data_IF_469957921339
#
_entry.id   IF_469957921339
#
_cell.length_a   1.000
_cell.length_b   1.000
_cell.length_c   1.000
_cell.angle_alpha   90.00
_cell.angle_beta   90.00
_cell.angle_gamma   90.00
#
_symmetry.space_group_name_H-M   'P 1'
#
loop_
_entity.id
_entity.type
_entity.pdbx_description
1 polymer ?
#
# COMPACT_ATOMS: atom_id res chain seq x y z
N UNK A 1 9.48 -7.87 20.32
CA UNK A 1 10.50 -8.23 19.45
C UNK A 1 10.77 -10.31 20.60
N UNK A 2 9.15 -10.09 20.70
CA UNK A 2 9.13 -11.68 21.30
C UNK A 2 9.40 -12.94 20.65
N UNK A 3 8.88 -12.68 19.22
CA UNK A 3 8.59 -13.82 18.13
C UNK A 3 10.13 -14.30 17.49
N UNK A 4 11.12 -13.44 17.50
CA UNK A 4 12.65 -13.70 17.46
C UNK A 4 13.12 -13.77 18.63
N UNK A 5 12.45 -13.68 19.70
CA UNK A 5 13.44 -13.61 21.47
C UNK A 5 14.95 -12.80 21.58
N UNK A 6 14.09 -11.29 20.91
CA UNK A 6 15.35 -10.40 21.01
C UNK A 6 16.80 -11.11 20.11
N UNK A 7 17.00 -12.04 19.18
CA UNK A 7 18.01 -11.91 18.09
C UNK A 7 17.76 -11.69 17.14
N UNK A 8 19.10 -10.52 17.45
CA UNK A 8 18.94 -9.77 15.84
C UNK A 8 20.45 -10.01 15.50
N UNK A 9 21.79 -10.86 16.34
CA UNK A 9 22.59 -11.19 15.43
C UNK A 9 22.72 -11.39 13.71
N UNK A 10 22.08 -11.74 13.54
CA UNK A 10 22.24 -12.25 12.02
C UNK A 10 22.05 -10.59 11.19
N UNK A 11 21.85 -9.92 11.64
CA UNK A 11 22.12 -8.46 11.27
C UNK A 11 20.75 -8.22 11.05
N UNK A 12 19.45 -8.41 11.92
CA UNK A 12 18.23 -8.61 12.19
C UNK A 12 17.34 -9.29 10.79
N UNK A 13 17.92 -10.65 10.41
CA UNK A 13 17.70 -10.95 9.20
C UNK A 13 15.99 -11.82 9.04
N UNK A 14 16.09 -12.38 10.93
CA UNK A 14 14.88 -13.11 11.35
C UNK A 14 13.48 -11.90 11.78
N UNK A 15 14.43 -10.54 12.21
CA UNK A 15 13.65 -9.83 12.64
C UNK A 15 12.88 -9.08 11.24
N UNK A 16 13.42 -8.80 10.15
CA UNK A 16 12.55 -8.10 9.17
C UNK A 16 11.70 -9.76 8.62
N UNK A 17 12.44 -11.07 8.29
CA UNK A 17 11.25 -11.86 8.08
C UNK A 17 10.29 -11.49 9.25
N UNK A 18 9.92 -11.72 10.28
CA UNK A 18 9.25 -11.72 11.02
C UNK A 18 7.80 -10.35 10.94
N UNK A 19 8.68 -9.16 10.28
CA UNK A 19 7.76 -8.34 10.20
C UNK A 19 7.12 -8.36 8.94
N UNK A 20 7.95 -9.09 7.37
CA UNK A 20 7.45 -8.87 6.18
C UNK A 20 6.43 -9.42 6.43
N UNK A 21 5.67 -10.48 7.34
CA UNK A 21 4.15 -11.46 7.56
C UNK A 21 3.41 -10.81 8.38
N UNK A 22 3.89 -9.53 9.18
CA UNK A 22 2.74 -9.00 9.97
C UNK A 22 1.40 -8.60 8.75
N UNK A 23 0.22 -8.35 9.82
CA UNK A 23 -1.21 -7.93 8.69
C UNK A 23 -1.62 -7.87 10.00
N UNK A 24 -2.73 -6.49 9.74
CA UNK A 24 -3.60 -5.42 10.81
C UNK A 24 -4.77 -5.57 10.24
N UNK A 25 -5.57 -5.73 11.08
CA UNK A 25 -6.98 -5.15 10.94
C UNK A 25 -7.28 -3.97 11.60
N UNK A 26 -7.23 -2.96 10.30
CA UNK A 26 -7.33 -1.23 11.33
C UNK A 26 -8.52 -0.88 10.94
N UNK A 27 -9.26 0.67 11.65
CA UNK A 27 -10.19 1.36 11.26
C UNK A 27 -10.41 1.71 9.74
N UNK A 28 -9.26 1.69 8.78
CA UNK A 28 -9.48 1.86 7.59
C UNK A 28 -9.32 0.73 6.64
N UNK A 29 -9.60 -0.03 7.33
CA UNK A 29 -9.58 -1.83 6.54
C UNK A 29 -7.97 -2.25 6.83
N UNK A 30 -8.19 -3.67 6.01
CA UNK A 30 -6.92 -4.36 6.49
C UNK A 30 -5.26 -4.26 5.87
N UNK A 31 -4.04 -3.56 6.89
CA UNK A 31 -3.36 -3.64 6.05
C UNK A 31 -1.87 -4.42 6.23
N UNK A 32 -1.34 -5.01 5.13
CA UNK A 32 -0.05 -5.69 5.34
C UNK A 32 0.88 -5.60 4.12
N UNK A 33 2.22 -6.08 4.05
CA UNK A 33 2.99 -5.68 3.43
C UNK A 33 3.45 -6.57 1.73
N UNK A 34 3.87 -5.81 0.68
CA UNK A 34 4.11 -6.65 -0.34
C UNK A 34 5.41 -7.31 -0.27
N UNK A 35 5.72 -8.28 -1.49
CA UNK A 35 7.70 -8.49 -1.43
C UNK A 35 8.57 -7.77 -1.32
N UNK A 36 8.09 -6.41 -1.50
CA UNK A 36 9.16 -5.50 -2.22
C UNK A 36 8.78 -4.06 -0.13
N UNK A 37 8.55 -5.26 0.61
CA UNK A 37 7.73 -3.80 1.84
C UNK A 37 6.83 -3.05 1.73
N UNK A 38 6.24 -2.80 0.97
CA UNK A 38 5.53 -1.41 0.41
C UNK A 38 3.91 -2.38 0.73
N UNK A 39 3.43 -0.80 2.09
CA UNK A 39 2.01 -1.42 2.32
C UNK A 39 0.99 -1.59 0.99
N UNK A 40 0.47 -2.70 1.29
CA UNK A 40 -0.98 -3.38 0.66
C UNK A 40 -2.11 -3.25 1.53
N UNK A 41 -3.09 -1.93 1.14
CA UNK A 41 -4.22 -1.39 1.92
C UNK A 41 -5.18 -0.71 1.14
N UNK A 42 -6.33 -1.00 1.87
CA UNK A 42 -7.31 0.18 0.87
C UNK A 42 -7.35 1.65 0.39
N UNK A 43 -7.68 2.36 -0.80
CA UNK A 43 -7.26 3.19 -1.12
C UNK A 43 -8.29 4.10 -0.90
N UNK A 44 -8.93 5.32 -0.47
CA UNK A 44 -9.75 6.17 -0.98
C UNK A 44 -9.86 7.28 -1.87
N UNK A 45 -10.83 7.44 -2.66
CA UNK A 45 -10.81 8.26 -3.54
C UNK A 45 -12.06 9.19 -3.08
N UNK A 46 -11.43 10.46 -2.54
CA UNK A 46 -12.20 11.28 -1.79
C UNK A 46 -12.25 12.67 -2.64
N UNK A 47 -13.64 13.21 -2.31
CA UNK A 47 -13.86 14.86 -2.59
C UNK A 47 -13.58 16.16 -1.65
N UNK A 48 -13.46 17.05 -2.18
CA UNK A 48 -13.45 17.94 -0.83
C UNK A 48 -14.86 18.59 -1.49
N UNK A 49 -15.30 18.43 -0.29
CA UNK A 49 -16.63 19.42 -0.55
C UNK A 49 -16.89 20.66 1.36
N UNK A 50 -17.93 21.43 0.44
CA UNK A 50 -18.17 22.36 1.85
C UNK A 50 -19.30 21.86 2.28
N UNK A 51 -19.06 21.79 3.81
CA UNK A 51 -20.27 20.88 4.42
C UNK A 51 -20.90 22.08 5.33
N UNK A 52 -22.17 21.58 5.86
CA UNK A 52 -23.43 22.93 6.33
C UNK A 52 -23.20 23.92 7.32
N UNK A 53 -21.45 23.93 8.00
CA UNK A 53 -21.07 24.40 8.83
C UNK A 53 -20.23 25.65 7.92
N UNK A 54 -19.91 25.65 7.32
CA UNK A 54 -19.03 25.87 6.20
C UNK A 54 -17.66 25.48 6.03
N UNK A 55 -17.18 24.27 6.44
CA UNK A 55 -15.98 23.44 6.62
C UNK A 55 -15.70 22.84 5.35
N UNK A 56 -14.20 22.67 5.30
CA UNK A 56 -14.57 21.94 3.77
C UNK A 56 -14.49 20.12 4.73
N UNK A 57 -14.69 19.37 4.20
CA UNK A 57 -14.61 17.57 4.25
C UNK A 57 -14.50 16.92 3.25
N UNK A 58 -13.57 16.09 3.39
CA UNK A 58 -13.42 14.67 2.44
C UNK A 58 -14.75 13.62 2.61
N UNK A 59 -15.21 14.25 1.79
CA UNK A 59 -16.63 13.31 1.00
C UNK A 59 -15.98 12.07 0.29
N UNK A 60 -16.52 10.65 1.14
CA UNK A 60 -15.53 9.31 0.01
C UNK A 60 -16.80 9.20 -0.56
N UNK A 61 -15.76 8.94 -1.82
CA UNK A 61 -16.40 9.00 -3.45
C UNK A 61 -15.89 7.28 -3.76
N UNK A 62 -15.03 6.71 -3.59
CA UNK A 62 -14.79 5.23 -3.60
C UNK A 62 -14.03 4.78 -3.03
N UNK A 63 -13.81 3.30 -2.70
CA UNK A 63 -12.65 2.38 -2.14
C UNK A 63 -12.48 1.21 -2.87
N UNK A 64 -11.16 1.20 -2.98
CA UNK A 64 -10.35 0.41 -3.95
C UNK A 64 -9.68 -0.29 -2.73
N UNK A 65 -10.08 -1.59 -2.76
CA UNK A 65 -9.39 -2.83 -1.13
C UNK A 65 -8.10 -3.57 -2.17
N UNK A 66 -7.29 -3.32 -0.94
CA UNK A 66 -6.25 -4.22 -1.50
C UNK A 66 -5.24 -4.08 -2.56
N UNK A 67 -4.68 -2.64 -2.82
CA UNK A 67 -4.06 -1.65 -3.41
C UNK A 67 -2.46 -2.11 -3.25
N UNK A 68 -2.04 -3.24 -4.11
CA UNK A 68 -0.27 -2.94 -3.77
C UNK A 68 0.42 -2.18 -5.04
N UNK A 69 1.42 -2.58 -5.01
CA UNK A 69 2.85 -1.85 -5.95
C UNK A 69 1.90 -1.75 -7.50
N UNK A 70 1.81 -2.97 -7.67
CA UNK A 70 1.68 -3.19 -8.92
C UNK A 70 -0.33 -3.04 -9.53
N UNK A 71 -0.84 -1.88 -8.55
CA UNK A 71 -2.07 -1.78 -8.88
C UNK A 71 -3.36 -2.69 -8.92
N UNK A 72 -3.04 -4.14 -8.78
CA UNK A 72 -3.74 -5.33 -8.84
C UNK A 72 -3.76 -5.87 -10.08
N UNK A 73 -2.50 -5.64 -10.97
CA UNK A 73 -1.48 -6.17 -12.09
C UNK A 73 -0.91 -6.68 -12.00
N UNK A 74 -0.99 -8.10 -12.82
CA UNK A 74 -0.02 -9.48 -12.34
C UNK A 74 1.06 -9.08 -12.61
N UNK A 75 2.35 -9.38 -11.96
CA UNK A 75 3.58 -8.60 -11.32
C UNK A 75 4.72 -8.75 -13.35
N UNK A 76 4.11 -9.88 -13.77
CA UNK A 76 4.68 -9.97 -15.09
C UNK A 76 4.07 -8.94 -16.05
N UNK A 77 3.14 -8.46 -15.88
CA UNK A 77 2.47 -8.06 -16.72
C UNK A 77 3.02 -6.62 -16.33
N UNK A 78 2.69 -6.68 -15.56
CA UNK A 78 3.11 -5.18 -14.68
C UNK A 78 4.59 -4.78 -15.56
N UNK A 79 5.55 -5.35 -15.07
CA UNK A 79 7.33 -5.23 -15.35
C UNK A 79 6.81 -4.76 -17.02
N UNK A 80 6.11 -5.68 -17.74
CA UNK A 80 5.84 -5.28 -19.47
C UNK A 80 5.68 -3.98 -19.43
N UNK A 81 5.14 -2.93 -18.64
CA UNK A 81 4.80 -1.66 -18.87
C UNK A 81 6.00 -1.00 -18.74
N UNK A 82 7.30 -1.59 -18.45
CA UNK A 82 8.20 -0.47 -18.40
C UNK A 82 8.39 0.62 -17.02
N UNK A 83 9.44 1.13 -16.77
CA UNK A 83 9.87 2.35 -16.20
C UNK A 83 9.11 3.79 -16.92
N UNK A 84 8.34 4.28 -16.02
CA UNK A 84 7.65 5.98 -16.66
C UNK A 84 8.61 6.67 -16.72
N UNK A 85 8.25 7.27 -18.06
CA UNK A 85 9.25 8.23 -18.38
C UNK A 85 9.01 8.78 -19.52
N UNK A 86 9.32 10.22 -20.13
CA UNK A 86 8.85 10.97 -21.15
C UNK A 86 7.61 10.21 -22.30
N UNK A 87 8.43 9.20 -22.78
CA UNK A 87 7.79 8.19 -23.77
C UNK A 87 7.38 7.17 -23.32
N UNK A 88 6.86 7.11 -21.74
CA UNK A 88 6.28 5.70 -21.77
C UNK A 88 5.59 6.30 -20.19
N UNK A 89 4.11 6.03 -20.14
CA UNK A 89 3.09 5.33 -21.35
C UNK A 89 3.05 7.01 -22.18
N UNK A 90 3.07 6.31 -23.43
CA UNK A 90 2.30 6.77 -24.72
C UNK A 90 1.42 7.76 -24.61
N UNK A 91 1.77 9.07 -24.30
CA UNK A 91 0.76 10.22 -24.60
C UNK A 91 0.87 10.66 -26.07
N UNK A 92 -0.09 10.27 -27.18
CA UNK A 92 -0.58 10.54 -28.33
C UNK A 92 -1.26 11.93 -28.22
#
# INVERSE_FOLDING_TARGET
LDQVGGDVSDGGKKLRDALSKLSFDTPTGKVSLDKNRNAIADIFLTEVTEGADGNLLNKLVKVVPQVNQTLGIPEDEFMKLGAVNRDNPSCP
#
